data_IF_686963318771
#
_entry.id   IF_686963318771
#
_cell.length_a   1.000
_cell.length_b   1.000
_cell.length_c   1.000
_cell.angle_alpha   90.00
_cell.angle_beta   90.00
_cell.angle_gamma   90.00
#
_symmetry.space_group_name_H-M   'P 1'
#
loop_
_entity.id
_entity.type
_entity.pdbx_description
1 polymer ?
#
# COMPACT_ATOMS: atom_id res chain seq x y z
N UNK A 1 11.43 -11.70 -3.82
CA UNK A 1 10.26 -11.03 -3.75
C UNK A 1 10.16 -10.20 -4.57
N UNK A 2 11.73 -9.04 -4.45
CA UNK A 2 11.74 -7.98 -5.26
C UNK A 2 11.53 -8.11 -6.46
N UNK A 3 11.74 -9.31 -7.29
CA UNK A 3 11.66 -9.42 -8.77
C UNK A 3 10.04 -9.88 -9.26
N UNK A 4 9.86 -10.38 -8.72
CA UNK A 4 8.27 -11.03 -8.53
C UNK A 4 7.91 -9.37 -8.31
N UNK A 5 7.80 -8.68 -7.55
CA UNK A 5 7.24 -7.03 -7.64
C UNK A 5 7.38 -6.10 -8.37
N UNK A 6 8.43 -6.32 -9.10
CA UNK A 6 8.85 -5.42 -10.16
C UNK A 6 7.56 -5.77 -11.48
N UNK A 7 7.45 -6.99 -11.64
CA UNK A 7 6.07 -7.06 -12.49
C UNK A 7 4.63 -6.22 -12.34
N UNK A 8 4.87 -6.03 -10.66
CA UNK A 8 3.53 -5.15 -10.57
C UNK A 8 3.74 -3.92 -11.09
N UNK A 9 5.11 -3.29 -10.28
CA UNK A 9 5.39 -1.62 -10.58
C UNK A 9 5.79 -1.37 -12.44
N UNK A 10 5.72 -2.91 -13.22
CA UNK A 10 5.95 -2.40 -14.72
C UNK A 10 4.61 -2.01 -14.96
N UNK A 11 3.31 -2.86 -14.77
CA UNK A 11 1.65 -2.74 -14.54
C UNK A 11 1.11 -1.31 -14.19
N UNK A 12 1.69 -1.00 -12.91
CA UNK A 12 0.99 0.21 -12.57
C UNK A 12 1.86 1.55 -12.39
N UNK A 13 3.20 1.44 -13.01
CA UNK A 13 3.88 2.62 -12.54
C UNK A 13 5.22 2.33 -11.54
N UNK A 14 6.35 2.69 -11.31
CA UNK A 14 6.84 2.91 -10.34
C UNK A 14 7.09 4.11 -9.76
N UNK A 15 6.49 5.02 -9.79
CA UNK A 15 6.19 6.33 -9.18
C UNK A 15 5.22 6.27 -8.69
N UNK A 16 4.08 5.38 -9.02
CA UNK A 16 2.30 5.34 -8.65
C UNK A 16 3.10 4.30 -7.00
N UNK A 17 3.75 3.29 -7.58
CA UNK A 17 3.92 2.29 -6.66
C UNK A 17 4.88 2.42 -5.32
N UNK A 18 6.13 3.38 -5.75
CA UNK A 18 6.87 3.75 -4.73
C UNK A 18 6.50 4.17 -3.45
N UNK A 19 5.63 4.92 -3.43
CA UNK A 19 5.15 5.30 -2.30
C UNK A 19 4.48 3.46 -0.94
N UNK A 20 3.93 2.97 -1.97
CA UNK A 20 3.90 1.73 -1.18
C UNK A 20 5.34 0.46 -0.71
N UNK A 21 6.56 0.33 -1.80
CA UNK A 21 7.34 0.14 -1.26
C UNK A 21 8.11 0.48 -0.07
N UNK A 22 8.15 2.11 0.09
CA UNK A 22 8.22 3.14 1.11
C UNK A 22 7.50 2.44 2.33
N UNK A 23 6.76 2.34 2.43
CA UNK A 23 5.52 2.14 3.57
C UNK A 23 5.08 3.21 3.68
N UNK A 24 5.14 4.12 3.00
CA UNK A 24 3.79 5.66 2.92
C UNK A 24 2.11 5.43 3.38
N UNK A 25 1.87 4.57 3.19
CA UNK A 25 0.26 4.65 2.32
C UNK A 25 -0.17 5.00 3.69
N UNK A 26 0.25 4.84 4.57
CA UNK A 26 -1.07 5.24 5.92
C UNK A 26 -0.82 6.62 6.19
N UNK A 27 0.31 7.19 5.48
CA UNK A 27 0.35 8.72 5.60
C UNK A 27 -0.13 9.50 4.57
N UNK A 28 0.00 8.84 3.17
CA UNK A 28 -0.89 9.03 2.08
C UNK A 28 -2.52 8.84 2.71
N UNK A 29 -2.69 8.41 2.81
CA UNK A 29 -4.50 8.20 3.22
C UNK A 29 -4.75 9.01 4.24
N UNK A 30 -3.58 9.25 5.38
CA UNK A 30 -4.41 10.43 5.91
C UNK A 30 -4.30 12.09 5.56
N UNK A 31 -3.09 12.06 4.67
CA UNK A 31 -3.14 13.25 3.91
C UNK A 31 -4.35 13.73 3.24
N UNK A 32 -5.05 12.70 2.67
CA UNK A 32 -6.57 12.68 2.05
C UNK A 32 -7.23 12.31 2.59
N UNK A 33 -7.38 12.74 4.03
CA UNK A 33 -8.59 13.12 4.66
C UNK A 33 -9.08 11.59 5.71
N UNK A 34 -8.89 10.54 5.40
CA UNK A 34 -8.94 9.30 5.95
C UNK A 34 -8.10 9.43 7.46
N UNK A 35 -9.41 8.83 8.33
CA UNK A 35 -9.26 8.42 9.70
C UNK A 35 -8.39 7.34 10.60
N UNK A 36 -8.13 7.54 11.72
CA UNK A 36 -8.59 5.73 12.12
C UNK A 36 -7.73 4.60 11.87
N UNK A 37 -6.57 4.68 10.23
CA UNK A 37 -5.99 4.22 9.67
C UNK A 37 -5.30 3.32 10.29
N UNK A 38 -5.56 2.03 10.17
CA UNK A 38 -4.82 0.50 10.77
C UNK A 38 -4.52 -0.71 9.88
N UNK A 39 -3.73 -1.26 10.39
CA UNK A 39 -3.72 -2.65 9.32
C UNK A 39 -4.52 -3.50 10.38
N UNK A 40 -5.09 -4.45 9.05
CA UNK A 40 -6.56 -5.54 9.83
C UNK A 40 -5.63 -6.74 9.72
N UNK A 41 -5.03 -6.96 8.41
CA UNK A 41 -4.46 -8.26 8.04
C UNK A 41 -3.29 -7.96 7.06
N UNK A 42 -2.57 -9.00 7.02
CA UNK A 42 -0.99 -9.00 6.72
C UNK A 42 -0.77 -10.50 6.46
N UNK A 43 -0.61 -10.59 4.78
CA UNK A 43 -0.98 -11.92 4.61
C UNK A 43 0.49 -12.18 3.11
N UNK A 44 0.95 -13.30 3.06
CA UNK A 44 2.13 -13.26 2.12
C UNK A 44 1.49 -13.86 1.00
N UNK A 45 2.33 -13.16 -0.02
CA UNK A 45 1.72 -13.67 -1.62
C UNK A 45 3.52 -13.97 -2.23
N UNK A 46 2.92 -14.11 -3.56
CA UNK A 46 4.16 -14.38 -4.65
C UNK A 46 4.87 -13.21 -4.70
N UNK A 47 4.22 -12.01 -4.27
CA UNK A 47 4.51 -11.07 -4.86
C UNK A 47 5.39 -10.20 -3.66
N UNK A 48 5.00 -10.92 -2.47
CA UNK A 48 5.17 -9.87 -1.75
C UNK A 48 4.32 -9.97 -0.31
N UNK A 49 4.51 -9.07 1.01
CA UNK A 49 3.15 -9.19 1.60
C UNK A 49 2.44 -8.13 1.09
N UNK A 50 1.09 -8.60 0.98
CA UNK A 50 -0.16 -8.21 0.46
C UNK A 50 -0.79 -7.40 2.32
N UNK A 51 -0.61 -6.01 2.25
CA UNK A 51 -1.38 -5.30 3.48
C UNK A 51 -2.56 -5.06 3.70
N UNK A 52 -3.56 -5.42 3.99
CA UNK A 52 -4.89 -4.76 4.26
C UNK A 52 -5.04 -3.80 5.23
N UNK A 53 -5.41 -2.32 5.03
CA UNK A 53 -5.86 -1.45 5.71
C UNK A 53 -7.33 -1.09 6.06
N UNK A 54 -7.78 -0.60 6.97
CA UNK A 54 -8.50 0.03 7.35
C UNK A 54 -8.98 1.48 7.67
N UNK A 55 -9.38 2.27 7.46
CA UNK A 55 -9.84 3.75 7.68
C UNK A 55 -11.47 4.08 7.38
N UNK A 56 -11.64 5.17 8.00
CA UNK A 56 -12.81 5.91 7.73
C UNK A 56 -12.49 7.47 7.22
N UNK A 57 -13.44 8.07 6.21
CA UNK A 57 -13.49 9.13 5.53
C UNK A 57 -14.50 10.26 6.20
N UNK A 58 -13.79 11.00 6.98
CA UNK A 58 -14.82 12.24 7.28
C UNK A 58 -15.03 12.92 6.35
N UNK A 59 -16.62 12.71 6.13
CA UNK A 59 -17.48 13.81 5.12
C UNK A 59 -16.65 14.90 5.06
#
# INVERSE_FOLDING_TARGET
>A
MRLAFYGIQLLDGFETTRPNVQGRLPELMREAGFSEVRIIRNMATLFGTMTIYAACKQP
#
